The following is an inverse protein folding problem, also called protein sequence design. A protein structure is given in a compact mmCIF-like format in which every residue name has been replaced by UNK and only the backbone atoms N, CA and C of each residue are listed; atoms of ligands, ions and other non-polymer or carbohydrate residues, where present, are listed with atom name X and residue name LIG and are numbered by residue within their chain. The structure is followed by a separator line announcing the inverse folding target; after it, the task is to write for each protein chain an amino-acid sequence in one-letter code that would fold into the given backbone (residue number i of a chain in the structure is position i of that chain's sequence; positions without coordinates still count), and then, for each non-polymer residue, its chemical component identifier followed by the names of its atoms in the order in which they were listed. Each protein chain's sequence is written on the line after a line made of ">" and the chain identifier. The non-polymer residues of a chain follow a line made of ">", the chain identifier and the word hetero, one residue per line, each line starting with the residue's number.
data_IF_807678963623
#
_entry.id   IF_807678963623
#
_cell.length_a   1.000
_cell.length_b   1.000
_cell.length_c   1.000
_cell.angle_alpha   90.00
_cell.angle_beta   90.00
_cell.angle_gamma   90.00
#
_symmetry.space_group_name_H-M   'P 1'
#
loop_
_entity.id
_entity.type
_entity.pdbx_description
1 polymer ?
#
# COMPACT_ATOMS: atom_id res chain seq x y z
N UNK A 1 -5.83 -6.82 22.14
CA UNK A 1 -6.38 -5.85 20.96
C UNK A 1 -4.72 -5.35 20.61
N UNK A 2 -4.42 -5.75 19.58
CA UNK A 2 -3.13 -4.86 19.11
C UNK A 2 -3.57 -3.45 18.52
N UNK A 3 -2.99 -2.26 18.95
CA UNK A 3 -3.19 -0.70 18.98
C UNK A 3 -2.73 -0.87 17.41
N UNK A 4 -3.29 -0.14 16.48
CA UNK A 4 -2.28 0.13 15.40
C UNK A 4 -1.55 1.79 15.94
N UNK A 5 -0.35 1.86 15.66
CA UNK A 5 0.53 2.81 16.34
C UNK A 5 1.23 3.22 14.44
N UNK A 6 1.63 4.61 14.47
CA UNK A 6 2.47 4.74 13.30
C UNK A 6 3.89 4.18 13.55
N UNK A 7 4.66 3.09 14.62
CA UNK A 7 5.50 2.45 14.57
C UNK A 7 4.88 1.13 13.91
N UNK A 8 3.69 0.73 14.83
CA UNK A 8 3.49 -0.41 13.63
C UNK A 8 3.38 -0.54 12.11
N UNK A 9 2.85 0.94 11.67
CA UNK A 9 2.32 0.92 10.32
C UNK A 9 4.41 0.76 9.93
N UNK A 10 5.02 1.33 10.77
CA UNK A 10 6.44 1.66 9.59
C UNK A 10 7.10 0.60 9.81
N UNK A 11 7.18 -0.51 10.63
CA UNK A 11 7.09 -2.22 10.58
C UNK A 11 6.48 -3.06 9.79
N UNK A 12 5.09 -2.37 9.42
CA UNK A 12 4.75 -3.06 7.63
C UNK A 12 5.44 -2.91 6.80
N UNK A 13 5.44 -1.59 6.83
CA UNK A 13 6.12 -0.74 5.21
C UNK A 13 7.44 -1.52 5.20
N UNK A 14 8.44 -1.81 6.05
CA UNK A 14 9.92 -1.94 5.67
C UNK A 14 9.99 -3.81 5.69
N UNK A 15 8.63 -4.44 6.17
CA UNK A 15 8.31 -5.76 5.96
C UNK A 15 8.20 -6.10 4.15
N UNK A 16 7.17 -4.66 4.04
CA UNK A 16 6.30 -5.38 2.36
C UNK A 16 7.82 -4.69 1.28
N UNK A 17 8.22 -3.86 1.72
CA UNK A 17 9.54 -3.20 1.36
C UNK A 17 10.61 -4.41 0.76
N UNK A 18 11.33 -5.06 1.93
CA UNK A 18 11.85 -6.22 2.32
C UNK A 18 11.44 -6.91 1.04
N UNK A 19 10.02 -7.39 1.03
CA UNK A 19 9.70 -8.55 0.85
C UNK A 19 9.42 -8.34 -1.23
N UNK A 20 8.88 -6.88 -1.46
CA UNK A 20 8.68 -7.06 -3.25
C UNK A 20 9.75 -6.01 -3.74
N UNK A 21 10.52 -5.05 -2.77
CA UNK A 21 11.57 -4.37 -3.18
C UNK A 21 10.64 -3.28 -4.42
N UNK A 22 9.57 -2.34 -3.72
CA UNK A 22 8.98 -1.82 -4.88
C UNK A 22 9.64 -0.01 -4.72
N UNK A 23 9.03 0.16 -5.87
CA UNK A 23 9.14 2.12 -5.94
C UNK A 23 9.55 2.83 -4.66
N UNK A 24 8.07 2.62 -4.27
CA UNK A 24 7.18 3.49 -2.99
C UNK A 24 6.00 2.25 -2.51
N UNK A 25 5.70 2.44 -0.97
CA UNK A 25 4.70 2.41 -0.67
C UNK A 25 3.87 3.53 -0.07
N UNK A 26 3.12 3.92 -0.07
CA UNK A 26 2.12 5.13 -0.14
C UNK A 26 0.97 4.68 0.99
N UNK A 27 0.89 5.37 2.67
CA UNK A 27 -0.22 5.19 3.11
C UNK A 27 -1.39 6.52 3.00
N UNK A 28 -2.10 5.81 2.81
CA UNK A 28 -3.80 6.40 2.47
C UNK A 28 -5.25 6.05 3.82
N UNK A 29 -6.20 6.29 3.20
CA UNK A 29 -7.06 6.46 3.71
C UNK A 29 -6.91 7.02 4.87
N UNK A 30 -8.00 6.28 5.83
CA UNK A 30 -8.24 7.00 7.57
C UNK A 30 -6.93 7.04 8.10
N UNK A 31 -5.53 6.74 8.01
CA UNK A 31 -4.54 7.06 9.60
C UNK A 31 -3.73 7.41 8.29
N UNK A 32 -3.80 7.84 6.78
CA UNK A 32 -3.16 9.16 6.40
C UNK A 32 -3.68 10.38 7.01
N UNK A 33 -5.08 10.46 7.05
CA UNK A 33 -5.76 11.75 7.19
C UNK A 33 -6.21 11.72 8.28
N UNK A 34 -5.65 11.23 9.60
CA UNK A 34 -6.01 11.33 10.80
C UNK A 34 -7.16 11.19 11.46
N UNK A 35 -7.94 10.67 10.51
CA UNK A 35 -9.10 10.05 10.70
C UNK A 35 -9.28 8.96 11.45
N UNK A 36 -8.62 7.58 11.72
CA UNK A 36 -8.90 6.32 11.61
C UNK A 36 -9.12 6.14 12.74
N UNK A 37 -10.17 5.21 13.20
CA UNK A 37 -10.62 4.78 14.63
C UNK A 37 -10.06 3.59 15.04
N UNK A 38 -10.81 2.90 16.26
CA UNK A 38 -9.89 1.67 16.59
C UNK A 38 -10.03 0.38 15.98
N UNK A 39 -10.90 0.42 14.87
CA UNK A 39 -11.05 -0.56 13.48
C UNK A 39 -10.72 -0.28 11.86
N UNK A 40 -9.97 1.11 12.04
CA UNK A 40 -9.48 1.02 10.67
C UNK A 40 -8.52 0.87 10.39
N UNK A 41 -8.92 -0.01 8.52
CA UNK A 41 -7.72 -0.98 8.04
C UNK A 41 -6.55 0.18 7.73
N UNK A 42 -5.87 0.01 8.11
CA UNK A 42 -4.29 0.29 7.32
C UNK A 42 -4.32 -0.17 5.66
N UNK A 43 -4.09 1.29 5.13
CA UNK A 43 -4.53 0.75 3.34
C UNK A 43 -2.95 1.32 3.03
N UNK A 44 -2.51 0.52 2.54
CA UNK A 44 -1.44 0.77 1.77
C UNK A 44 -1.32 0.19 0.25
N UNK A 45 -0.26 1.24 -0.99
CA UNK A 45 -0.58 0.87 -1.98
C UNK A 45 0.97 0.67 -2.31
N UNK A 46 1.19 -0.30 -2.80
CA UNK A 46 2.50 -0.81 -2.93
C UNK A 46 2.71 -0.83 -4.82
N UNK A 47 3.61 0.37 -5.29
CA UNK A 47 4.05 0.90 -6.47
C UNK A 47 5.62 0.00 -6.74
N UNK A 48 5.50 -0.89 -7.95
CA UNK A 48 6.11 -1.94 -7.98
C UNK A 48 6.95 -1.06 -9.94
N UNK A 49 7.82 -1.54 -9.85
CA UNK A 49 8.95 -0.62 -11.27
C UNK A 49 8.65 -1.04 -12.32
N UNK A 50 8.46 -2.35 -12.72
CA UNK A 50 8.33 -3.01 -13.81
C UNK A 50 6.44 -3.12 -13.83
N UNK A 51 6.28 -3.14 -15.36
CA UNK A 51 4.63 -3.48 -15.67
C UNK A 51 4.17 -5.33 -14.98
N UNK A 52 3.17 -4.84 -15.01
CA UNK A 52 2.88 -6.79 -15.23
C UNK A 52 2.30 -7.09 -16.57
N UNK A 53 3.28 -8.67 -16.37
CA UNK A 53 3.63 -8.81 -17.69
C UNK A 53 2.03 -10.21 -18.22
N UNK A 54 1.40 -10.81 -16.88
CA UNK A 54 0.74 -11.73 -16.75
C UNK A 54 -0.52 -11.43 -15.72
N UNK A 55 -1.79 -11.62 -16.33
CA UNK A 55 -2.97 -11.49 -15.42
C UNK A 55 -2.86 -11.71 -14.45
N UNK A 56 -1.97 -12.77 -13.95
CA UNK A 56 -1.94 -13.39 -12.45
C UNK A 56 -0.74 -12.92 -11.96
N UNK A 57 0.63 -12.29 -12.49
CA UNK A 57 1.46 -11.46 -11.35
C UNK A 57 0.98 -10.58 -10.16
N UNK A 58 -0.14 -9.41 -10.52
CA UNK A 58 -0.65 -8.89 -9.87
C UNK A 58 -1.18 -9.67 -8.54
N UNK A 59 -1.71 -10.72 -8.97
CA UNK A 59 -2.49 -11.35 -7.84
C UNK A 59 -1.49 -11.94 -7.19
N UNK A 60 -0.08 -12.40 -7.43
CA UNK A 60 0.88 -13.86 -7.06
C UNK A 60 1.68 -12.47 -6.20
N UNK A 61 1.89 -11.07 -6.64
CA UNK A 61 2.62 -10.38 -5.88
C UNK A 61 1.80 -9.98 -4.11
N UNK A 62 0.25 -9.44 -5.27
CA UNK A 62 -0.63 -9.46 -3.56
C UNK A 62 -0.55 -10.32 -2.18
N UNK A 63 -0.50 -11.79 -3.04
CA UNK A 63 -0.64 -13.08 -2.54
C UNK A 63 0.51 -12.98 -1.34
N UNK A 64 1.88 -12.76 -2.09
CA UNK A 64 2.93 -12.54 -1.26
C UNK A 64 3.36 -11.84 -0.13
N UNK A 65 3.11 -10.09 -0.28
CA UNK A 65 2.54 -9.58 0.69
C UNK A 65 1.32 -9.22 1.45
N UNK A 66 0.10 -10.38 1.31
CA UNK A 66 -0.84 -10.96 2.61
C UNK A 66 0.17 -11.99 2.73
N UNK A 67 0.91 -12.93 2.97
CA UNK A 67 1.49 -13.54 3.42
C UNK A 67 3.28 -12.99 4.50
N UNK A 68 3.51 -12.02 3.97
CA UNK A 68 4.23 -11.30 4.91
C UNK A 68 3.62 -10.42 6.11
N UNK A 69 2.61 -9.73 5.56
CA UNK A 69 2.51 -9.08 6.44
C UNK A 69 1.49 -9.83 7.56
N UNK A 70 0.71 -10.93 6.99
CA UNK A 70 0.02 -11.76 8.19
C UNK A 70 0.24 -11.77 9.65
N UNK A 71 1.29 -11.71 10.18
CA UNK A 71 1.90 -11.48 11.16
C UNK A 71 1.35 -10.26 11.96
N UNK A 72 1.30 -9.39 11.18
CA UNK A 72 0.44 -7.89 11.74
C UNK A 72 -0.74 -7.96 11.86
N UNK A 73 -1.20 -8.15 13.15
CA UNK A 73 -2.65 -8.44 13.88
C UNK A 73 -3.69 -7.14 13.62
N UNK A 74 -3.74 -6.15 12.51
CA UNK A 74 -4.46 -5.08 12.49
C UNK A 74 -4.76 -5.26 11.59
N UNK A 75 -6.27 -4.52 10.87
CA UNK A 75 -7.28 -5.28 9.79
C UNK A 75 -6.00 -3.83 8.87
N UNK A 76 -6.04 -4.10 7.23
CA UNK A 76 -5.28 -3.98 6.61
C UNK A 76 -5.99 -4.34 4.92
N UNK A 77 -5.86 -3.27 4.08
CA UNK A 77 -5.97 -3.68 2.46
C UNK A 77 -4.36 -3.04 1.84
N UNK A 78 -4.48 -3.91 0.85
CA UNK A 78 -2.84 -4.03 0.00
C UNK A 78 -2.88 -4.00 -0.84
N UNK A 79 -2.95 -2.48 -1.99
CA UNK A 79 -3.40 -2.94 -3.47
C UNK A 79 -1.88 -2.36 -3.96
N UNK A 80 -1.88 -3.46 -5.07
CA UNK A 80 -0.44 -3.17 -6.07
C UNK A 80 -0.63 -2.77 -7.65
N UNK A 81 0.58 -1.65 -7.74
CA UNK A 81 0.20 -1.38 -9.00
C UNK A 81 1.58 -1.38 -9.89
N UNK A 82 1.47 -0.72 -10.77
CA UNK A 82 2.59 -0.77 -11.57
C UNK A 82 2.94 0.91 -11.50
N UNK A 83 4.36 0.84 -11.68
CA UNK A 83 4.53 2.56 -12.05
C UNK A 83 4.03 3.11 -13.15
N UNK A 84 3.90 2.50 -14.31
CA UNK A 84 2.77 2.93 -15.98
C UNK A 84 1.35 2.97 -15.63
N UNK A 85 0.64 2.15 -14.27
CA UNK A 85 0.08 2.11 -14.05
C UNK A 85 -0.58 3.55 -13.23
N UNK A 86 0.68 3.59 -12.19
CA UNK A 86 0.05 5.07 -11.51
C UNK A 86 -0.06 5.93 -12.38
N UNK A 87 1.17 6.30 -13.37
CA UNK A 87 1.25 7.58 -14.04
C UNK A 87 -0.18 7.47 -14.70
N UNK A 88 -0.74 6.78 -15.39
CA UNK A 88 -1.92 6.42 -16.04
C UNK A 88 -2.98 6.87 -15.21
N UNK A 89 -3.51 6.84 -14.29
CA UNK A 89 -4.22 6.87 -13.18
C UNK A 89 -4.35 7.70 -12.58
N UNK A 90 -2.92 8.38 -12.52
CA UNK A 90 -2.61 9.83 -11.13
C UNK A 90 -4.03 10.86 -11.30
N UNK A 91 -4.13 11.30 -12.07
CA UNK A 91 -5.25 12.68 -12.58
C UNK A 91 -6.49 11.89 -12.90
N UNK A 92 -6.88 10.90 -12.83
CA UNK A 92 -8.57 10.03 -12.82
C UNK A 92 -9.06 10.77 -11.58
N UNK A 93 -10.25 11.35 -11.33
CA UNK A 93 -11.09 12.15 -11.04
C UNK A 93 -11.47 10.41 -9.65
N UNK A 94 -12.14 9.59 -9.94
CA UNK A 94 -12.78 8.46 -9.61
C UNK A 94 -11.34 7.48 -9.14
N UNK A 95 -10.50 7.16 -9.58
CA UNK A 95 -9.48 5.89 -9.48
C UNK A 95 -8.29 6.24 -8.03
N UNK A 96 -9.01 4.45 -7.74
CA UNK A 96 -7.95 4.39 -6.10
C UNK A 96 -6.72 4.86 -5.98
N UNK A 97 -5.99 4.86 -7.65
CA UNK A 97 -4.71 5.74 -7.16
C UNK A 97 -4.41 7.25 -7.38
N UNK A 98 -5.03 7.42 -8.26
CA UNK A 98 -5.32 9.00 -8.06
C UNK A 98 -6.14 9.22 -5.85
N UNK A 99 -6.81 9.01 -5.55
CA UNK A 99 -7.14 8.98 -4.33
C UNK A 99 -6.09 8.89 -3.29
N UNK A 100 -5.14 7.64 -3.59
CA UNK A 100 -4.25 7.60 -2.53
C UNK A 100 -3.01 8.56 -2.42
N UNK A 101 -2.62 9.31 -4.08
CA UNK A 101 -1.54 10.50 -4.53
C UNK A 101 -2.45 11.63 -3.45
N UNK A 102 -3.44 11.57 -3.48
CA UNK A 102 -4.09 13.38 -3.20
C UNK A 102 -4.19 13.04 -1.63
N UNK A 103 -4.41 11.66 -1.08
CA UNK A 103 -4.65 12.05 0.42
C UNK A 103 -3.58 11.55 0.62
N UNK A 104 -3.05 10.84 0.60
CA UNK A 104 -1.73 9.96 1.19
C UNK A 104 -0.61 10.25 1.27
N UNK A 105 0.52 9.56 2.14
CA UNK A 105 1.91 9.70 2.69
C UNK A 105 2.76 9.02 2.10
N UNK A 106 3.82 8.98 1.20
CA UNK A 106 4.98 8.06 0.67
C UNK A 106 5.73 7.41 2.48
N UNK A 107 5.59 6.35 2.55
CA UNK A 107 6.15 6.26 3.78
C UNK A 107 7.92 5.39 3.06
N UNK A 108 7.33 5.03 2.32
CA UNK A 108 8.92 4.32 1.77
C UNK A 108 9.05 4.80 0.22
N UNK A 109 10.24 5.04 -0.56
CA UNK A 109 10.95 5.52 -1.71
C UNK A 109 10.36 6.94 -2.26
N UNK A 110 10.30 6.61 -3.44
CA UNK A 110 10.11 7.67 -4.36
C UNK A 110 9.08 7.39 -5.35
N UNK A 111 8.05 8.71 -5.86
CA UNK A 111 7.56 8.57 -7.07
C UNK A 111 7.55 9.77 -7.74
#
# INVERSE_FOLDING_TARGET
>A
MVETTEALIQEMVLVAASECKPEAIILFGSHATGNAGPESDVDLLVVRSQPFGRDDERRQEMVRLWRALARFPVPKDILVYSRDEVERWRDSRNHIVARALREGRILYGNL
#
